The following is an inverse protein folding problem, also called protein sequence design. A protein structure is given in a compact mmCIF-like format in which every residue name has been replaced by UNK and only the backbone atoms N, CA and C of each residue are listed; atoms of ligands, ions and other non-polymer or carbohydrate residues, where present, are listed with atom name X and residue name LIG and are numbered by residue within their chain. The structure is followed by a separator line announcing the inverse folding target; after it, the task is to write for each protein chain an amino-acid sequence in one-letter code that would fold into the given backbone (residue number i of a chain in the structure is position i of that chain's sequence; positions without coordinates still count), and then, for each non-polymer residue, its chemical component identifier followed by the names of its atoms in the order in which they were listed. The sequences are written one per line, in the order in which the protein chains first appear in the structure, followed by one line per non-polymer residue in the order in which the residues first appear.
data_IF_695970409317
#
_entry.id   IF_695970409317
#
_cell.length_a   1.000
_cell.length_b   1.000
_cell.length_c   1.000
_cell.angle_alpha   90.00
_cell.angle_beta   90.00
_cell.angle_gamma   90.00
#
_symmetry.space_group_name_H-M   'P 1'
#
loop_
_entity.id
_entity.type
_entity.pdbx_description
1 polymer ?
#
# COMPACT_ATOMS: atom_id res chain seq x y z
N UNK A 1 4.60 -17.96 -0.81
CA UNK A 1 4.07 -16.94 -2.23
C UNK A 1 4.61 -17.33 -3.20
N UNK A 2 3.73 -17.42 -4.87
CA UNK A 2 4.38 -18.05 -5.48
C UNK A 2 5.01 -16.98 -6.79
N UNK A 3 5.58 -17.75 -7.34
CA UNK A 3 6.54 -16.77 -8.43
C UNK A 3 6.10 -16.07 -9.52
N UNK A 4 6.24 -14.68 -9.40
CA UNK A 4 5.33 -14.25 -10.62
C UNK A 4 6.56 -14.14 -12.01
N UNK A 5 5.88 -14.33 -12.93
CA UNK A 5 6.58 -13.87 -14.06
C UNK A 5 7.06 -12.08 -13.94
N UNK A 6 7.92 -12.06 -15.26
CA UNK A 6 8.81 -10.73 -14.87
C UNK A 6 7.68 -9.41 -15.32
N UNK A 7 6.13 -9.97 -16.16
CA UNK A 7 5.44 -8.93 -16.33
C UNK A 7 4.12 -8.83 -15.50
N UNK A 8 4.16 -10.02 -14.30
CA UNK A 8 3.82 -9.97 -13.05
C UNK A 8 4.08 -8.85 -11.86
N UNK A 9 3.51 -8.44 -10.73
CA UNK A 9 3.74 -7.33 -9.61
C UNK A 9 3.49 -8.38 -8.42
N UNK A 10 3.99 -8.62 -7.61
CA UNK A 10 3.53 -8.94 -6.07
C UNK A 10 2.33 -7.81 -5.60
N UNK A 11 1.17 -8.16 -5.27
CA UNK A 11 0.04 -7.28 -4.88
C UNK A 11 0.28 -6.82 -3.18
N UNK A 12 0.51 -5.64 -2.89
CA UNK A 12 0.59 -5.77 -1.37
C UNK A 12 -0.09 -4.97 -1.16
N UNK A 13 -0.46 -5.21 0.42
CA UNK A 13 -1.40 -3.58 1.11
C UNK A 13 -0.32 -3.41 2.49
N UNK A 14 -0.43 -2.60 2.48
CA UNK A 14 0.31 -2.02 4.09
C UNK A 14 -0.79 -1.15 5.04
N UNK A 15 -0.77 -1.85 5.98
CA UNK A 15 -1.77 -1.95 7.30
C UNK A 15 -1.02 -1.21 8.12
N UNK A 16 -1.39 0.38 7.81
CA UNK A 16 -0.85 1.17 9.04
C UNK A 16 0.32 2.11 8.36
N UNK A 17 0.82 3.33 8.26
CA UNK A 17 1.46 4.14 7.32
C UNK A 17 2.03 5.07 8.16
N UNK A 18 2.22 4.13 9.92
CA UNK A 18 3.29 4.78 10.46
C UNK A 18 4.82 5.20 9.87
N UNK A 19 5.80 5.52 11.06
CA UNK A 19 7.32 5.57 10.69
C UNK A 19 7.69 4.20 9.63
N UNK A 20 7.78 3.30 10.17
CA UNK A 20 7.80 2.06 9.63
C UNK A 20 6.97 1.52 7.94
N UNK A 21 5.86 2.05 8.20
CA UNK A 21 4.79 1.24 7.25
C UNK A 21 5.24 2.17 6.00
N UNK A 22 5.41 3.87 6.16
CA UNK A 22 5.46 5.19 5.05
C UNK A 22 7.02 4.61 4.67
N UNK A 23 8.21 4.12 5.47
CA UNK A 23 9.50 3.39 4.94
C UNK A 23 8.93 1.90 3.45
N UNK A 24 7.86 1.10 3.92
CA UNK A 24 7.91 -0.09 2.94
C UNK A 24 6.87 0.13 2.01
N UNK A 25 5.95 1.57 1.91
CA UNK A 25 5.34 1.87 1.32
C UNK A 25 5.95 2.79 0.08
N UNK A 26 6.95 3.33 0.68
CA UNK A 26 8.04 3.84 -0.50
C UNK A 26 8.47 2.65 -1.48
N UNK A 27 9.51 1.62 -0.55
CA UNK A 27 9.84 0.57 -0.93
C UNK A 27 9.05 -0.01 -2.04
N UNK A 28 7.85 -0.37 -2.03
CA UNK A 28 7.00 -1.02 -2.63
C UNK A 28 6.37 -0.21 -3.87
N UNK A 29 6.30 1.46 -3.70
CA UNK A 29 6.22 2.27 -5.14
C UNK A 29 7.43 2.23 -5.65
N UNK A 30 8.11 2.08 -5.65
CA UNK A 30 9.15 2.22 -6.08
C UNK A 30 9.78 1.10 -6.69
N UNK A 31 9.37 0.19 -6.40
CA UNK A 31 10.44 -0.85 -7.08
C UNK A 31 9.22 -1.66 -7.99
N UNK A 32 9.62 -2.19 -8.47
CA UNK A 32 8.69 -2.80 -9.71
C UNK A 32 8.78 -4.10 -10.03
N UNK A 33 9.08 -5.10 -8.95
CA UNK A 33 8.55 -6.29 -8.39
C UNK A 33 7.40 -6.09 -7.83
N UNK A 34 6.80 -4.76 -7.23
CA UNK A 34 5.38 -4.78 -6.08
C UNK A 34 4.81 -3.71 -6.76
N UNK A 35 3.23 -3.89 -6.34
CA UNK A 35 2.46 -3.17 -6.69
C UNK A 35 1.61 -2.95 -5.86
N UNK A 36 2.07 -1.87 -4.82
CA UNK A 36 1.35 -1.21 -3.93
C UNK A 36 -0.68 -0.77 -4.09
N UNK A 37 -1.23 -1.50 -3.63
CA UNK A 37 -2.81 -1.79 -4.00
C UNK A 37 -3.66 -0.97 -2.87
N UNK A 38 -3.26 -1.39 -1.74
CA UNK A 38 -4.18 -0.53 -0.91
C UNK A 38 -3.07 -0.04 0.18
N UNK A 39 -3.81 0.77 1.46
CA UNK A 39 -3.13 1.28 2.65
C UNK A 39 -4.44 1.46 3.75
N UNK A 40 -4.12 1.13 4.92
CA UNK A 40 -5.22 1.32 6.16
C UNK A 40 -4.67 2.16 6.67
N UNK A 41 -5.27 3.49 6.41
CA UNK A 41 -4.83 4.67 7.25
C UNK A 41 -5.76 4.63 8.84
N UNK A 42 -5.19 5.48 9.87
CA UNK A 42 -5.76 5.48 11.08
C UNK A 42 -5.71 6.61 11.69
N UNK A 43 -5.39 7.58 10.91
CA UNK A 43 -5.71 9.17 11.86
C UNK A 43 -5.90 9.73 10.45
N UNK A 44 -6.66 10.84 10.57
CA UNK A 44 -7.41 11.84 10.00
C UNK A 44 -6.88 12.16 8.53
N UNK A 45 -5.71 12.59 8.91
CA UNK A 45 -4.43 13.05 7.92
C UNK A 45 -3.82 11.38 7.25
N UNK A 46 -4.14 10.85 7.52
CA UNK A 46 -4.08 9.64 6.78
C UNK A 46 -5.17 9.20 5.66
N UNK A 47 -6.21 9.45 5.82
CA UNK A 47 -7.27 8.84 5.09
C UNK A 47 -7.68 10.24 4.39
N UNK A 48 -8.24 9.37 2.89
CA UNK A 48 -8.62 9.69 1.55
C UNK A 48 -7.30 10.82 1.24
N UNK A 49 -6.54 10.40 1.06
CA UNK A 49 -5.30 10.58 0.23
C UNK A 49 -4.70 9.61 -0.26
N UNK A 50 -3.75 10.23 -1.20
CA UNK A 50 -3.10 9.09 -2.30
C UNK A 50 -2.04 8.81 -1.29
N UNK A 51 -1.77 7.66 -1.79
CA UNK A 51 -0.66 6.97 -0.98
C UNK A 51 0.69 7.67 -1.28
N UNK A 52 0.89 7.65 -2.57
CA UNK A 52 2.68 8.46 -3.24
C UNK A 52 2.35 9.82 -2.60
N UNK A 53 0.89 10.81 -2.97
CA UNK A 53 1.08 12.24 -2.29
C UNK A 53 1.51 12.12 -0.65
N UNK A 54 0.96 10.85 0.01
CA UNK A 54 0.95 11.31 1.52
C UNK A 54 3.05 11.51 1.26
N UNK A 55 3.54 10.58 0.91
CA UNK A 55 4.90 10.41 0.81
C UNK A 55 5.65 11.37 0.15
N UNK A 56 5.12 12.42 -0.29
CA UNK A 56 5.74 13.41 -1.14
C UNK A 56 6.29 12.70 -2.17
N UNK A 57 5.22 11.90 -3.21
CA UNK A 57 5.71 11.32 -4.73
C UNK A 57 4.57 11.48 -5.26
N UNK A 58 4.52 11.58 -6.65
CA UNK A 58 3.53 11.96 -7.68
C UNK A 58 2.27 10.51 -7.22
N UNK A 59 0.92 11.10 -7.34
CA UNK A 59 0.05 9.91 -7.24
C UNK A 59 0.12 9.06 -7.98
N UNK A 60 -0.40 7.69 -7.08
CA UNK A 60 -0.10 6.55 -7.61
C UNK A 60 -1.82 6.05 -8.18
N UNK A 61 -2.72 6.40 -7.20
CA UNK A 61 -4.05 6.34 -7.73
C UNK A 61 -4.32 5.21 -6.69
N UNK A 62 -3.85 5.20 -5.48
CA UNK A 62 -4.14 4.68 -4.33
C UNK A 62 -4.29 5.16 -3.19
N UNK A 63 -5.86 5.78 -2.77
CA UNK A 63 -6.47 6.28 -1.69
C UNK A 63 -6.44 5.58 -0.58
N UNK A 64 -5.66 6.11 0.49
CA UNK A 64 -5.20 5.58 1.81
C UNK A 64 -7.19 5.54 2.62
N UNK A 65 -7.38 4.69 3.36
CA UNK A 65 -8.55 4.55 3.03
C UNK A 65 -8.76 3.50 5.27
N UNK A 66 -9.59 4.10 5.53
CA UNK A 66 -9.84 3.03 7.24
C UNK A 66 -11.12 1.90 7.27
N UNK A 67 -11.87 1.61 5.85
CA UNK A 67 -11.88 0.41 5.61
C UNK A 67 -11.97 -0.40 5.07
N UNK A 68 -11.63 -1.60 6.48
CA UNK A 68 -11.22 -2.48 6.77
C UNK A 68 -11.43 -3.66 5.43
N UNK A 69 -13.20 -4.00 5.21
CA UNK A 69 -13.96 -4.64 4.50
C UNK A 69 -13.16 -4.41 3.24
N UNK A 70 -12.84 -3.22 2.39
CA UNK A 70 -12.48 -3.08 1.48
C UNK A 70 -11.21 -3.20 0.79
N UNK A 71 -10.13 -3.35 2.12
CA UNK A 71 -9.49 -3.64 1.49
C UNK A 71 -9.29 -5.16 1.87
N UNK A 72 -9.95 -6.21 2.73
CA UNK A 72 -9.70 -7.47 2.65
C UNK A 72 -10.25 -8.21 1.85
N UNK A 73 -10.80 -7.36 0.99
CA UNK A 73 -11.79 -8.16 -0.36
C UNK A 73 -10.92 -7.56 -1.27
N UNK A 74 -9.83 -7.22 -1.58
CA UNK A 74 -8.57 -7.17 -2.34
C UNK A 74 -7.80 -7.94 -2.02
N UNK A 75 -7.30 -8.69 -3.96
CA UNK A 75 -6.83 -9.64 -4.03
C UNK A 75 -5.78 -9.86 -4.16
N UNK A 76 -4.78 -9.47 -3.47
CA UNK A 76 -3.57 -8.86 -2.56
C UNK A 76 -2.47 -10.25 -2.21
N UNK A 77 -1.24 -10.45 -2.30
CA UNK A 77 -0.44 -11.60 -1.77
C UNK A 77 -0.01 -11.22 -0.72
N UNK A 78 0.56 -9.94 -0.64
CA UNK A 78 0.79 -10.01 0.94
C UNK A 78 0.18 -8.94 1.79
N UNK A 79 -0.34 -8.58 3.12
CA UNK A 79 -0.42 -7.91 3.87
C UNK A 79 0.44 -7.29 5.02
N UNK A 80 1.39 -6.27 4.81
CA UNK A 80 1.99 -5.73 5.67
C UNK A 80 2.09 -5.40 6.70
N UNK A 81 1.98 -5.28 8.18
CA UNK A 81 1.22 -5.02 9.08
C UNK A 81 3.04 -3.80 10.07
N UNK A 82 2.10 -2.76 10.35
CA UNK A 82 3.77 -1.86 10.74
C UNK A 82 3.12 -1.34 11.67
N UNK A 83 2.07 -1.44 12.67
CA UNK A 83 1.57 -0.71 14.05
C UNK A 83 1.72 -1.84 14.90
#
# INVERSE_FOLDING_TARGET
MKDKTKNERYKVIVWGPGKMGSYAMHYFITNDAFELIGVRGYFENEINIDAGEFLGLDPIGVIMTDNEESLLAMDADCVIHST
#
